data_IF_858467920784
#
_entry.id   IF_858467920784
#
_cell.length_a   1.000
_cell.length_b   1.000
_cell.length_c   1.000
_cell.angle_alpha   90.00
_cell.angle_beta   90.00
_cell.angle_gamma   90.00
#
_symmetry.space_group_name_H-M   'P 1'
#
loop_
_entity.id
_entity.type
_entity.pdbx_description
1 polymer ?
#
# COMPACT_ATOMS: atom_id res chain seq x y z
N UNK A 1 53.38 -30.79 60.85
CA UNK A 1 53.20 -29.38 60.60
C UNK A 1 53.30 -29.22 59.02
N UNK A 2 52.69 -28.44 58.43
CA UNK A 2 52.25 -27.89 57.02
C UNK A 2 50.73 -28.87 56.59
N UNK A 3 49.71 -28.36 56.43
CA UNK A 3 48.56 -28.39 56.48
C UNK A 3 48.10 -28.35 54.53
N UNK A 4 46.68 -29.10 54.08
CA UNK A 4 46.20 -28.40 52.92
C UNK A 4 45.07 -28.03 52.81
N UNK A 5 44.97 -26.60 52.87
CA UNK A 5 43.49 -26.45 53.12
C UNK A 5 43.01 -26.39 51.09
N UNK A 6 42.47 -27.39 50.48
CA UNK A 6 42.02 -26.98 48.76
C UNK A 6 40.57 -27.07 49.55
N UNK A 7 39.97 -25.65 49.37
CA UNK A 7 38.71 -25.08 49.01
C UNK A 7 38.77 -25.64 47.25
N UNK A 8 38.00 -25.54 47.01
CA UNK A 8 36.87 -26.25 45.89
C UNK A 8 35.79 -25.92 45.71
N UNK A 9 35.19 -25.02 44.88
CA UNK A 9 33.84 -24.47 45.16
C UNK A 9 32.74 -25.38 44.91
N UNK A 10 31.17 -25.28 45.70
CA UNK A 10 30.03 -25.72 45.26
C UNK A 10 29.92 -25.59 43.66
N UNK A 11 29.79 -26.65 42.71
CA UNK A 11 29.34 -26.40 41.65
C UNK A 11 27.86 -25.83 41.79
N UNK A 12 27.78 -24.97 42.13
CA UNK A 12 26.48 -24.20 42.25
C UNK A 12 25.76 -23.65 40.52
N UNK A 13 24.69 -24.25 40.71
CA UNK A 13 23.74 -23.44 39.01
C UNK A 13 24.27 -24.48 38.12
N UNK A 14 23.96 -25.55 37.29
CA UNK A 14 23.53 -25.80 36.22
C UNK A 14 22.43 -25.32 36.04
N UNK A 15 23.00 -24.06 35.25
CA UNK A 15 21.73 -22.56 34.84
C UNK A 15 21.19 -22.82 33.54
N UNK A 16 19.72 -23.26 33.74
CA UNK A 16 19.05 -23.68 32.47
C UNK A 16 20.01 -22.77 31.31
N UNK A 17 20.16 -23.01 30.64
CA UNK A 17 20.28 -22.39 29.03
C UNK A 17 19.39 -21.36 28.70
N UNK A 18 19.58 -20.53 28.60
CA UNK A 18 18.61 -19.94 28.16
C UNK A 18 17.94 -20.01 26.65
N UNK A 19 16.25 -20.63 27.11
CA UNK A 19 15.83 -20.90 25.45
C UNK A 19 15.94 -19.85 24.75
N UNK A 20 16.68 -19.81 23.32
CA UNK A 20 16.48 -18.52 23.10
C UNK A 20 15.01 -18.72 22.18
N UNK A 21 14.07 -18.15 22.88
CA UNK A 21 12.69 -17.48 22.52
C UNK A 21 12.90 -16.25 20.75
N UNK A 22 13.47 -16.84 20.17
CA UNK A 22 13.23 -16.53 19.17
C UNK A 22 11.75 -15.54 18.80
N UNK A 23 12.02 -15.19 19.23
CA UNK A 23 10.02 -14.12 18.94
C UNK A 23 10.55 -13.66 17.51
N UNK A 24 10.21 -14.46 16.37
CA UNK A 24 10.36 -14.06 15.55
C UNK A 24 8.96 -13.45 15.03
N UNK A 25 9.02 -12.33 15.32
CA UNK A 25 7.83 -11.61 14.67
C UNK A 25 7.14 -12.01 13.38
N UNK A 26 6.46 -12.58 13.35
CA UNK A 26 5.18 -12.79 12.13
C UNK A 26 4.86 -11.11 11.84
N UNK A 27 5.91 -10.77 11.33
CA UNK A 27 5.35 -10.01 10.30
C UNK A 27 4.33 -9.94 9.41
N UNK A 28 3.09 -10.34 9.93
CA UNK A 28 1.58 -9.57 9.38
C UNK A 28 1.96 -8.55 8.79
N UNK A 29 2.47 -8.14 7.06
CA UNK A 29 2.89 -7.63 6.09
C UNK A 29 0.89 -7.26 5.71
N UNK A 30 0.16 -6.37 6.53
CA UNK A 30 -0.67 -6.08 6.14
C UNK A 30 -0.90 -5.19 4.97
N UNK A 31 -0.82 -5.53 3.90
CA UNK A 31 -0.89 -5.00 2.36
C UNK A 31 -2.27 -4.40 2.49
N UNK A 32 -2.43 -3.32 3.27
CA UNK A 32 -3.67 -2.36 3.03
C UNK A 32 -4.12 -1.67 1.71
N UNK A 33 -4.50 -3.27 0.98
CA UNK A 33 -4.80 -2.75 -0.79
C UNK A 33 -5.46 -1.66 -0.65
N UNK A 34 -4.65 -0.70 -1.27
CA UNK A 34 -5.22 0.95 -1.91
C UNK A 34 -6.71 0.78 -2.27
N UNK A 35 -7.76 0.84 -1.63
CA UNK A 35 -9.64 1.03 -1.59
C UNK A 35 -9.21 2.16 -2.94
N UNK A 36 -8.76 3.16 -3.18
CA UNK A 36 -9.13 4.14 -3.80
C UNK A 36 -8.04 4.95 -4.73
N UNK A 37 -7.98 4.87 -6.39
CA UNK A 37 -7.35 5.34 -7.26
C UNK A 37 -7.84 6.56 -7.97
N UNK A 38 -6.88 7.99 -7.73
CA UNK A 38 -7.37 9.33 -8.45
C UNK A 38 -6.61 9.22 -10.03
N UNK A 39 -7.55 9.69 -10.94
CA UNK A 39 -6.93 10.13 -12.20
C UNK A 39 -7.41 11.22 -12.51
N UNK A 40 -6.58 11.44 -13.70
CA UNK A 40 -6.61 12.06 -14.44
C UNK A 40 -6.45 12.37 -16.50
N UNK A 41 -7.56 12.30 -16.76
CA UNK A 41 -7.38 11.81 -18.24
C UNK A 41 -7.67 13.39 -19.02
N UNK A 42 -6.94 13.55 -20.50
CA UNK A 42 -7.33 14.20 -21.24
C UNK A 42 -7.46 13.53 -22.84
N UNK A 43 -8.16 13.76 -23.56
CA UNK A 43 -8.86 13.34 -24.51
C UNK A 43 -8.89 14.21 -26.09
N UNK A 44 -8.65 14.09 -27.00
CA UNK A 44 -8.36 14.54 -28.05
C UNK A 44 -9.25 13.02 -29.26
N UNK A 45 -10.54 13.93 -30.19
CA UNK A 45 -10.95 13.12 -30.96
C UNK A 45 -10.50 13.53 -32.85
N UNK A 46 -10.72 12.75 -33.50
CA UNK A 46 -10.53 13.20 -35.28
C UNK A 46 -12.36 14.28 -35.22
N UNK A 47 -12.93 14.55 -34.49
CA UNK A 47 -13.89 15.49 -34.51
C UNK A 47 -13.60 17.01 -34.38
N UNK A 48 -12.33 17.30 -33.87
CA UNK A 48 -12.09 18.28 -33.80
C UNK A 48 -12.39 18.42 -31.85
N UNK A 49 -12.78 17.84 -30.96
CA UNK A 49 -13.70 17.51 -29.56
C UNK A 49 -12.27 16.93 -28.86
N UNK A 50 -11.52 18.27 -27.60
CA UNK A 50 -10.95 17.88 -26.64
C UNK A 50 -11.68 18.06 -25.50
N UNK A 51 -11.05 17.32 -24.60
CA UNK A 51 -10.74 17.46 -23.87
C UNK A 51 -10.21 17.26 -21.89
N UNK A 52 -10.53 17.29 -20.95
CA UNK A 52 -9.93 17.29 -19.56
C UNK A 52 -11.09 16.71 -18.28
N UNK A 53 -10.11 15.66 -17.76
CA UNK A 53 -11.06 15.33 -16.58
C UNK A 53 -10.40 14.83 -15.98
N UNK A 54 -11.24 14.15 -14.84
CA UNK A 54 -10.71 13.39 -13.70
C UNK A 54 -11.41 12.44 -13.18
N UNK A 55 -11.14 11.21 -12.20
CA UNK A 55 -12.19 10.83 -11.47
C UNK A 55 -11.45 9.63 -10.53
N UNK A 56 -12.29 8.99 -9.73
CA UNK A 56 -11.69 8.24 -8.66
C UNK A 56 -12.04 6.65 -9.09
N UNK A 57 -11.43 5.49 -8.63
CA UNK A 57 -11.73 4.44 -8.39
C UNK A 57 -11.92 3.78 -6.74
N UNK A 58 -12.75 3.24 -6.65
CA UNK A 58 -13.36 2.76 -5.17
C UNK A 58 -13.32 1.38 -5.60
N UNK A 59 -12.21 0.08 -5.52
CA UNK A 59 -11.93 -1.11 -5.69
C UNK A 59 -12.06 -1.21 -7.50
N UNK A 60 -12.98 -1.81 -7.53
CA UNK A 60 -13.65 -2.14 -9.13
C UNK A 60 -14.61 -1.12 -9.64
N UNK A 61 -15.23 -0.16 -9.20
CA UNK A 61 -15.74 1.02 -9.45
C UNK A 61 -15.48 1.80 -9.52
N UNK A 62 -15.30 2.80 -10.59
CA UNK A 62 -15.09 4.39 -10.67
C UNK A 62 -16.17 5.15 -11.23
N UNK A 63 -15.53 6.51 -11.30
CA UNK A 63 -16.63 7.74 -11.47
C UNK A 63 -15.63 8.47 -12.41
N UNK A 64 -16.13 9.10 -13.36
CA UNK A 64 -15.56 10.36 -14.10
C UNK A 64 -15.94 11.83 -14.37
N UNK A 65 -15.65 12.59 -14.45
CA UNK A 65 -16.29 13.71 -15.18
C UNK A 65 -15.20 13.90 -16.16
N UNK A 66 -15.57 14.51 -16.80
CA UNK A 66 -14.47 15.25 -18.28
C UNK A 66 -15.61 16.83 -19.17
N UNK A 67 -14.50 17.54 -18.87
CA UNK A 67 -15.00 19.03 -19.67
C UNK A 67 -14.81 18.85 -21.32
N UNK A 68 -15.67 18.94 -22.26
CA UNK A 68 -15.47 18.53 -23.61
C UNK A 68 -15.41 20.73 -24.13
N UNK A 69 -14.33 20.58 -24.88
CA UNK A 69 -14.23 21.81 -25.96
C UNK A 69 -14.55 21.69 -27.32
N UNK A 70 -15.28 21.76 -28.10
CA UNK A 70 -15.59 21.99 -29.89
C UNK A 70 -14.39 22.72 -30.13
N UNK A 71 -13.28 22.98 -30.74
CA UNK A 71 -12.11 23.86 -31.25
C UNK A 71 -12.53 24.65 -32.33
N UNK A 72 -13.76 24.25 -33.25
CA UNK A 72 -14.21 24.68 -34.64
C UNK A 72 -15.66 25.48 -34.26
N UNK A 73 -16.21 24.79 -33.25
CA UNK A 73 -17.75 25.25 -33.09
C UNK A 73 -17.96 26.03 -32.27
N UNK A 74 -17.06 25.97 -30.96
CA UNK A 74 -16.89 26.66 -30.12
C UNK A 74 -18.08 26.45 -29.07
N UNK A 75 -18.32 25.29 -28.63
CA UNK A 75 -18.78 24.55 -27.83
C UNK A 75 -18.54 23.67 -26.99
N UNK A 76 -18.99 23.80 -25.89
CA UNK A 76 -18.65 23.04 -24.78
C UNK A 76 -19.89 21.99 -24.32
N UNK A 77 -19.07 20.79 -23.46
CA UNK A 77 -20.11 19.91 -23.33
C UNK A 77 -19.36 19.02 -21.93
N UNK A 78 -20.07 18.47 -21.06
CA UNK A 78 -20.05 17.66 -19.97
C UNK A 78 -20.39 16.32 -20.10
N UNK A 79 -19.32 15.66 -19.58
CA UNK A 79 -19.30 14.12 -19.77
C UNK A 79 -18.93 13.60 -18.27
N UNK A 80 -20.72 12.86 -18.06
CA UNK A 80 -20.31 12.06 -16.73
C UNK A 80 -20.03 10.31 -16.68
N UNK A 81 -19.28 9.71 -16.52
CA UNK A 81 -19.51 8.36 -16.55
C UNK A 81 -18.80 7.22 -15.37
N UNK A 82 -18.87 5.81 -15.73
CA UNK A 82 -18.77 5.08 -14.64
C UNK A 82 -18.28 3.88 -15.46
N UNK A 83 -17.47 3.29 -14.73
CA UNK A 83 -16.70 2.43 -15.11
C UNK A 83 -16.17 1.46 -13.93
N UNK A 84 -15.96 0.30 -15.05
CA UNK A 84 -15.91 -1.03 -13.87
C UNK A 84 -14.76 -1.99 -14.47
N UNK A 85 -13.87 -2.26 -13.27
CA UNK A 85 -12.51 -3.03 -13.40
C UNK A 85 -12.90 -4.80 -13.51
N UNK A 86 -12.67 -5.32 -14.30
CA UNK A 86 -12.82 -7.14 -14.19
C UNK A 86 -11.00 -7.75 -13.57
#
# INVERSE_FOLDING_TARGET
>A
MHGKLEIAPTIQYNQLTTIPYTFTPIEKTVFRKQKWALFSTISYNTFNIAGVGGGVYYKNVGMHYKYLWHMRLHQVGHELGVNVKF
#
